data_IF_422737540213
#
_entry.id   IF_422737540213
#
_cell.length_a   1.000
_cell.length_b   1.000
_cell.length_c   1.000
_cell.angle_alpha   90.00
_cell.angle_beta   90.00
_cell.angle_gamma   90.00
#
_symmetry.space_group_name_H-M   'P 1'
#
loop_
_entity.id
_entity.type
_entity.pdbx_description
1 polymer ?
#
# COMPACT_ATOMS: atom_id res chain seq x y z
N UNK A 1 4.39 6.74 14.94
CA UNK A 1 4.46 5.78 13.77
C UNK A 1 4.72 4.32 14.70
N UNK A 2 4.26 2.85 13.96
CA UNK A 2 3.71 1.59 14.52
C UNK A 2 3.99 0.90 13.73
N UNK A 3 4.31 -0.10 14.03
CA UNK A 3 4.97 -1.52 12.90
C UNK A 3 3.25 -2.32 13.18
N UNK A 4 3.15 -2.97 11.99
CA UNK A 4 2.03 -3.51 11.74
C UNK A 4 2.74 -5.40 10.77
N UNK A 5 2.15 -6.20 11.71
CA UNK A 5 2.72 -7.85 10.79
C UNK A 5 1.37 -7.62 9.45
N UNK A 6 1.35 -7.65 8.21
CA UNK A 6 1.01 -7.87 7.39
C UNK A 6 0.99 -9.08 6.88
N UNK A 7 1.25 -10.48 7.27
CA UNK A 7 1.09 -11.79 6.92
C UNK A 7 1.80 -12.37 8.10
N UNK A 8 1.99 -13.44 8.19
CA UNK A 8 2.51 -14.72 8.80
C UNK A 8 2.72 -15.81 7.65
N UNK A 9 3.83 -16.57 7.80
CA UNK A 9 4.11 -18.45 6.88
C UNK A 9 4.75 -18.65 8.05
N UNK A 10 4.86 -20.04 8.33
CA UNK A 10 5.27 -21.11 9.62
C UNK A 10 5.79 -22.18 9.15
N UNK A 11 7.02 -22.46 9.13
CA UNK A 11 7.25 -23.81 9.32
C UNK A 11 6.95 -24.29 10.57
N UNK A 12 6.43 -25.03 10.49
CA UNK A 12 5.37 -25.90 11.94
C UNK A 12 6.06 -27.27 12.22
N UNK A 13 7.25 -27.67 11.13
CA UNK A 13 8.00 -28.95 11.23
C UNK A 13 7.20 -30.08 10.93
N UNK A 14 7.29 -31.13 11.85
CA UNK A 14 6.13 -32.05 12.27
C UNK A 14 5.68 -32.05 13.65
N UNK A 15 5.66 -31.03 14.33
CA UNK A 15 4.78 -30.85 15.93
C UNK A 15 3.54 -30.74 15.02
N UNK A 16 3.26 -30.24 14.50
CA UNK A 16 1.49 -30.52 14.58
C UNK A 16 1.12 -32.06 14.21
N UNK A 17 2.27 -32.48 13.36
CA UNK A 17 1.77 -33.82 12.48
C UNK A 17 2.18 -34.91 13.55
N UNK A 18 3.25 -34.37 14.93
CA UNK A 18 3.33 -35.27 16.03
C UNK A 18 1.55 -35.27 16.82
N UNK A 19 1.46 -34.46 16.89
CA UNK A 19 0.20 -34.26 18.34
C UNK A 19 -1.11 -34.78 17.74
N UNK A 20 -1.30 -34.75 16.40
CA UNK A 20 -2.59 -35.45 15.87
C UNK A 20 -2.66 -36.57 15.19
N UNK A 21 -1.27 -36.93 14.56
CA UNK A 21 -1.27 -38.14 14.34
C UNK A 21 -1.35 -38.33 12.90
N UNK A 22 -0.77 -36.96 12.18
CA UNK A 22 -0.42 -37.45 10.92
C UNK A 22 0.12 -37.64 10.08
N UNK A 23 0.62 -39.04 9.42
CA UNK A 23 1.52 -39.89 8.84
C UNK A 23 1.34 -40.35 7.51
N UNK A 24 1.93 -40.69 6.72
CA UNK A 24 2.14 -41.51 5.39
C UNK A 24 3.37 -42.54 5.34
N UNK A 25 3.27 -43.86 4.79
CA UNK A 25 4.46 -44.45 4.19
C UNK A 25 5.37 -43.72 3.32
N UNK A 26 6.45 -43.82 3.63
CA UNK A 26 7.26 -43.54 2.73
C UNK A 26 7.68 -45.02 1.81
N UNK A 27 8.80 -44.50 0.86
CA UNK A 27 9.06 -45.68 0.06
C UNK A 27 9.62 -46.99 0.44
N UNK A 28 10.47 -46.89 1.46
CA UNK A 28 10.85 -48.14 2.69
C UNK A 28 9.70 -48.54 3.56
N UNK A 29 8.40 -48.40 2.80
CA UNK A 29 6.93 -48.65 3.72
C UNK A 29 7.49 -48.44 4.94
N UNK A 30 7.88 -47.29 5.79
CA UNK A 30 8.16 -46.69 7.26
C UNK A 30 7.14 -45.55 7.15
N UNK A 31 6.20 -45.78 8.30
CA UNK A 31 5.64 -44.95 8.79
C UNK A 31 6.68 -43.44 9.32
N UNK A 32 6.16 -41.95 8.32
CA UNK A 32 6.52 -40.82 8.75
C UNK A 32 5.38 -40.19 9.17
N UNK A 33 6.11 -39.16 10.04
CA UNK A 33 5.55 -37.55 10.50
C UNK A 33 5.08 -36.81 8.82
N UNK A 34 4.37 -36.22 8.68
CA UNK A 34 4.45 -35.23 7.62
C UNK A 34 5.18 -34.04 7.87
N UNK A 35 5.65 -33.68 7.36
CA UNK A 35 6.09 -31.93 7.49
C UNK A 35 5.20 -31.19 7.06
N UNK A 36 4.79 -30.11 7.99
CA UNK A 36 3.48 -29.17 8.04
C UNK A 36 3.98 -27.58 8.10
N UNK A 37 3.13 -27.25 7.23
CA UNK A 37 3.21 -25.55 7.26
C UNK A 37 2.07 -24.62 7.26
N UNK A 38 1.64 -23.43 7.73
CA UNK A 38 0.69 -22.83 7.08
C UNK A 38 0.83 -21.28 7.43
N UNK A 39 0.32 -20.58 6.38
CA UNK A 39 0.49 -19.48 6.52
C UNK A 39 -0.93 -18.42 6.70
N UNK A 40 -1.28 -17.54 6.52
CA UNK A 40 -2.33 -16.47 6.70
C UNK A 40 -1.83 -15.16 6.50
N UNK A 41 -3.02 -14.14 6.38
CA UNK A 41 -3.31 -12.42 5.88
C UNK A 41 -4.51 -12.23 6.39
N UNK A 42 -5.10 -11.64 6.52
CA UNK A 42 -6.67 -10.71 6.87
C UNK A 42 -6.72 -9.69 6.23
N UNK A 43 -8.03 -9.40 6.51
CA UNK A 43 -8.77 -7.88 6.46
C UNK A 43 -7.87 -6.75 7.23
N UNK A 44 -6.86 -7.01 7.91
CA UNK A 44 -6.19 -6.11 7.99
C UNK A 44 -5.18 -4.66 7.14
N UNK A 45 -4.69 -6.50 5.66
CA UNK A 45 -4.26 -5.50 4.91
C UNK A 45 -4.88 -4.12 4.39
N UNK A 46 -6.56 -4.43 4.48
CA UNK A 46 -7.44 -3.26 3.68
C UNK A 46 -6.95 -1.99 4.76
N UNK A 47 -7.26 -2.27 6.26
CA UNK A 47 -6.92 -1.18 7.13
C UNK A 47 -4.96 -0.70 6.68
N UNK A 48 -4.34 -1.32 6.31
CA UNK A 48 -2.93 -0.85 6.19
C UNK A 48 -3.11 0.26 4.90
N UNK A 49 -3.98 -0.37 3.94
CA UNK A 49 -3.82 0.28 2.55
C UNK A 49 -4.77 1.85 3.22
N UNK A 50 -5.41 1.98 4.03
CA UNK A 50 -6.30 3.01 4.68
C UNK A 50 -5.15 3.88 5.04
N UNK A 51 -4.78 3.68 6.09
CA UNK A 51 -3.35 4.22 6.59
C UNK A 51 -2.08 4.55 6.10
N UNK A 52 -1.93 3.92 5.46
CA UNK A 52 -0.22 4.29 4.26
C UNK A 52 -0.97 5.43 3.14
N UNK A 53 -1.72 5.34 2.88
CA UNK A 53 -2.15 6.72 1.30
C UNK A 53 -3.02 7.18 1.67
N UNK A 54 -3.93 7.18 2.68
CA UNK A 54 -5.11 8.13 2.79
C UNK A 54 -4.56 9.58 3.45
N UNK A 55 -5.10 10.54 3.17
CA UNK A 55 -4.45 12.15 3.71
C UNK A 55 -5.88 12.74 4.04
N UNK A 56 -5.68 14.12 4.61
CA UNK A 56 -7.04 14.76 5.61
C UNK A 56 -8.16 14.90 3.94
N UNK A 57 -8.28 14.74 2.69
CA UNK A 57 -9.27 14.83 1.95
C UNK A 57 -9.50 13.43 1.80
N UNK A 58 -9.54 12.42 2.50
CA UNK A 58 -10.09 11.11 2.84
C UNK A 58 -9.04 10.00 2.21
N UNK A 59 -9.82 8.74 1.68
CA UNK A 59 -9.09 7.69 0.96
C UNK A 59 -8.59 8.13 -0.46
N UNK A 60 -7.19 7.32 -0.28
CA UNK A 60 -5.98 7.18 -1.64
C UNK A 60 -5.99 5.99 -1.77
N UNK A 61 -6.75 4.86 -3.05
CA UNK A 61 -6.84 3.74 -3.10
C UNK A 61 -5.64 3.43 -4.11
N UNK A 62 -4.72 2.59 -4.08
CA UNK A 62 -4.19 2.11 -5.39
C UNK A 62 -4.85 1.83 -6.77
N UNK A 63 -4.71 2.39 -7.69
CA UNK A 63 -5.49 1.66 -8.79
C UNK A 63 -5.73 0.18 -9.21
N UNK A 64 -5.02 -1.05 -8.61
CA UNK A 64 -4.87 -2.07 -8.55
C UNK A 64 -6.02 -2.85 -7.86
N UNK A 65 -6.21 -1.91 -6.94
CA UNK A 65 -7.52 -2.17 -5.46
C UNK A 65 -8.54 -1.09 -5.42
N UNK A 66 -8.61 -0.50 -6.66
CA UNK A 66 -9.81 0.64 -6.31
C UNK A 66 -10.91 -0.08 -6.82
N UNK A 67 -11.95 -0.17 -6.43
CA UNK A 67 -13.18 -0.42 -6.75
C UNK A 67 -13.40 -0.05 -8.48
N UNK A 68 -13.54 1.22 -8.47
CA UNK A 68 -13.30 2.23 -9.20
C UNK A 68 -12.17 2.75 -9.81
N UNK A 69 -11.70 3.02 -10.68
CA UNK A 69 -10.58 3.43 -11.34
C UNK A 69 -10.10 4.44 -11.99
N UNK A 70 -11.24 4.78 -12.47
CA UNK A 70 -11.46 6.43 -12.79
C UNK A 70 -12.87 6.48 -12.99
N UNK A 71 -13.33 7.97 -12.20
CA UNK A 71 -14.68 8.57 -12.53
C UNK A 71 -14.99 9.69 -13.42
N UNK A 72 -15.81 9.46 -14.34
CA UNK A 72 -16.23 10.50 -15.36
C UNK A 72 -17.05 11.23 -14.73
N UNK A 73 -16.76 12.78 -14.48
CA UNK A 73 -17.37 14.06 -14.31
C UNK A 73 -18.19 14.91 -15.34
N UNK A 74 -19.08 15.14 -16.18
CA UNK A 74 -19.64 15.68 -17.55
C UNK A 74 -19.57 16.57 -16.57
N UNK A 75 -20.05 18.22 -17.38
CA UNK A 75 -19.99 19.71 -16.58
C UNK A 75 -20.98 20.68 -17.76
N UNK A 76 -21.64 21.20 -17.19
CA UNK A 76 -22.75 21.43 -18.32
C UNK A 76 -23.60 22.75 -17.54
N UNK A 77 -24.13 24.02 -17.88
CA UNK A 77 -25.03 24.73 -17.26
C UNK A 77 -26.54 24.62 -18.18
N UNK A 78 -26.93 24.56 -19.22
CA UNK A 78 -27.87 24.29 -19.36
C UNK A 78 -27.81 23.01 -20.64
N UNK A 79 -29.17 22.37 -20.92
CA UNK A 79 -29.71 21.60 -21.97
C UNK A 79 -28.58 21.02 -22.98
N UNK A 80 -28.05 22.11 -23.65
CA UNK A 80 -27.78 22.48 -24.83
C UNK A 80 -26.52 21.78 -24.91
N UNK A 81 -26.14 22.24 -23.82
CA UNK A 81 -24.29 22.02 -23.41
C UNK A 81 -24.48 20.15 -23.08
N UNK A 82 -25.57 19.77 -22.53
CA UNK A 82 -25.43 18.96 -21.21
C UNK A 82 -25.87 17.43 -22.85
N UNK A 83 -26.70 17.58 -23.57
CA UNK A 83 -26.60 16.95 -24.72
C UNK A 83 -25.05 16.14 -25.42
N UNK A 84 -24.29 17.59 -25.55
CA UNK A 84 -23.50 17.61 -26.53
C UNK A 84 -22.44 16.76 -25.39
N UNK A 85 -22.15 17.18 -24.20
CA UNK A 85 -21.31 16.67 -23.14
C UNK A 85 -21.29 14.96 -22.92
N UNK A 86 -22.77 15.01 -22.58
CA UNK A 86 -23.34 13.09 -22.27
C UNK A 86 -23.12 12.31 -23.38
N UNK A 87 -23.11 12.93 -24.90
CA UNK A 87 -22.72 12.32 -25.76
C UNK A 87 -21.13 12.09 -26.03
N UNK A 88 -20.44 12.95 -25.59
CA UNK A 88 -18.33 12.90 -25.74
C UNK A 88 -18.47 12.21 -24.28
N UNK A 89 -18.98 12.37 -23.39
CA UNK A 89 -18.87 10.65 -22.36
C UNK A 89 -19.26 9.53 -22.79
N UNK A 90 -20.14 9.30 -23.26
CA UNK A 90 -20.50 7.74 -24.10
C UNK A 90 -19.02 7.33 -24.82
N UNK A 91 -18.42 8.36 -25.67
CA UNK A 91 -17.45 8.05 -27.01
C UNK A 91 -16.37 7.84 -25.84
N UNK A 92 -16.17 8.70 -24.44
CA UNK A 92 -15.33 8.21 -23.24
C UNK A 92 -15.29 6.97 -22.82
N UNK A 93 -16.36 6.58 -22.83
CA UNK A 93 -16.42 5.05 -21.84
C UNK A 93 -16.31 4.10 -22.53
N UNK A 94 -16.86 4.10 -24.04
CA UNK A 94 -16.60 3.41 -25.14
C UNK A 94 -15.23 2.73 -25.72
N UNK A 95 -14.57 3.82 -25.66
CA UNK A 95 -13.19 3.52 -25.74
C UNK A 95 -12.48 3.75 -24.27
N UNK A 96 -12.62 4.00 -22.94
CA UNK A 96 -12.38 2.59 -22.17
C UNK A 96 -12.61 1.67 -21.93
N UNK A 97 -13.41 0.89 -22.31
CA UNK A 97 -14.58 0.16 -22.48
C UNK A 97 -13.62 -1.08 -22.02
N UNK A 98 -13.78 -2.40 -20.64
CA UNK A 98 -12.99 -3.22 -20.73
C UNK A 98 -11.49 -2.94 -20.18
N UNK A 99 -11.18 -1.66 -20.35
CA UNK A 99 -10.00 -1.55 -20.29
C UNK A 99 -9.65 -1.10 -18.71
N UNK A 100 -10.71 -0.25 -17.77
CA UNK A 100 -10.44 0.47 -16.51
C UNK A 100 -11.92 0.77 -16.16
N UNK A 101 -12.02 0.22 -14.91
CA UNK A 101 -13.18 0.02 -13.59
C UNK A 101 -13.45 1.59 -13.94
N UNK A 102 -14.48 1.61 -14.99
CA UNK A 102 -15.13 3.09 -15.14
C UNK A 102 -16.48 3.63 -14.76
N UNK A 103 -16.61 4.71 -13.90
CA UNK A 103 -17.75 4.66 -14.01
C UNK A 103 -18.28 6.72 -14.24
N UNK A 104 -19.28 6.56 -14.61
CA UNK A 104 -20.12 8.06 -14.92
C UNK A 104 -20.57 8.70 -13.82
N UNK A 105 -20.61 9.73 -13.31
CA UNK A 105 -21.34 10.62 -12.27
C UNK A 105 -21.98 11.81 -13.06
N UNK A 106 -23.39 11.19 -13.91
CA UNK A 106 -24.00 11.95 -14.31
C UNK A 106 -25.67 12.32 -13.32
N UNK A 107 -25.17 12.54 -12.80
CA UNK A 107 -26.39 12.90 -11.63
C UNK A 107 -27.00 14.64 -11.36
N UNK A 108 -27.81 15.40 -11.90
CA UNK A 108 -28.31 16.51 -12.13
C UNK A 108 -28.61 17.30 -11.06
N UNK A 109 -28.60 16.66 -9.71
CA UNK A 109 -28.72 17.14 -8.38
C UNK A 109 -27.53 17.93 -7.81
N UNK A 110 -26.42 17.37 -8.11
CA UNK A 110 -25.27 17.65 -7.55
C UNK A 110 -24.14 18.55 -8.66
N UNK A 111 -23.70 19.68 -8.52
CA UNK A 111 -22.67 20.25 -8.95
C UNK A 111 -21.44 19.93 -9.10
N UNK A 112 -21.03 19.98 -9.89
CA UNK A 112 -19.22 19.25 -10.62
C UNK A 112 -18.47 19.19 -9.20
N UNK A 113 -17.99 20.17 -8.48
CA UNK A 113 -18.08 21.01 -7.26
C UNK A 113 -17.77 19.76 -6.19
N UNK A 114 -18.93 19.43 -5.91
CA UNK A 114 -19.86 18.38 -5.09
C UNK A 114 -19.14 16.69 -5.19
N UNK A 115 -19.69 16.69 -7.00
CA UNK A 115 -19.07 15.43 -7.02
C UNK A 115 -17.42 15.18 -7.13
N UNK A 116 -16.71 16.08 -7.51
CA UNK A 116 -15.58 16.37 -7.47
C UNK A 116 -15.23 15.81 -6.04
N UNK A 117 -15.43 16.55 -4.89
CA UNK A 117 -14.94 16.04 -3.39
C UNK A 117 -15.83 14.71 -2.82
N UNK A 118 -16.62 14.26 -3.36
CA UNK A 118 -17.62 13.09 -2.95
C UNK A 118 -16.30 11.82 -3.41
N UNK A 119 -16.04 11.92 -4.69
CA UNK A 119 -15.30 10.86 -5.27
C UNK A 119 -13.43 11.16 -4.83
N UNK A 120 -12.79 12.21 -4.67
CA UNK A 120 -12.09 12.44 -3.72
C UNK A 120 -11.83 12.00 -2.00
N UNK A 121 -12.97 11.81 -1.43
CA UNK A 121 -13.23 11.43 -0.39
C UNK A 121 -13.09 9.55 -0.41
N UNK A 122 -13.97 9.34 -1.74
CA UNK A 122 -13.84 7.85 -1.48
C UNK A 122 -12.58 7.40 -2.22
N UNK A 123 -12.06 7.93 -2.54
CA UNK A 123 -10.26 8.02 -2.76
C UNK A 123 -10.21 6.78 -4.21
N UNK A 124 -11.21 7.50 -5.55
CA UNK A 124 -11.28 7.45 -6.90
C UNK A 124 -9.72 8.01 -7.37
N UNK A 125 -8.63 6.73 -7.96
CA UNK A 125 -7.77 6.99 -8.33
C UNK A 125 -7.36 8.77 -9.39
N UNK A 126 -8.51 8.40 -10.52
CA UNK A 126 -8.33 9.11 -11.62
C UNK A 126 -9.98 9.80 -11.78
N UNK A 127 -9.64 10.64 -11.87
CA UNK A 127 -11.17 11.74 -12.53
C UNK A 127 -10.94 12.56 -13.76
N UNK A 128 -11.84 12.23 -14.29
CA UNK A 128 -11.76 12.77 -15.66
C UNK A 128 -12.54 13.68 -16.05
N UNK A 129 -12.30 15.06 -16.44
CA UNK A 129 -13.60 16.02 -16.66
C UNK A 129 -13.93 16.42 -17.83
N UNK A 130 -15.11 16.48 -18.55
CA UNK A 130 -15.81 16.62 -19.87
C UNK A 130 -16.76 17.86 -19.56
N UNK A 131 -16.30 18.89 -19.80
CA UNK A 131 -17.03 20.25 -20.11
C UNK A 131 -17.19 20.75 -22.04
N UNK A 132 -18.02 21.64 -21.92
CA UNK A 132 -18.21 22.47 -23.23
C UNK A 132 -16.95 22.66 -24.75
N UNK A 133 -16.19 22.97 -23.22
CA UNK A 133 -14.65 23.41 -23.64
C UNK A 133 -13.83 22.05 -24.01
N UNK A 134 -13.69 21.19 -23.60
CA UNK A 134 -13.07 20.33 -23.89
C UNK A 134 -14.04 19.06 -24.69
N UNK A 135 -14.74 19.65 -24.97
CA UNK A 135 -15.69 18.89 -26.49
C UNK A 135 -15.35 19.77 -27.53
N UNK A 136 -15.36 20.99 -27.38
CA UNK A 136 -15.23 21.95 -28.41
C UNK A 136 -13.88 21.70 -29.04
N UNK A 137 -12.97 21.45 -28.27
CA UNK A 137 -11.06 21.00 -28.14
C UNK A 137 -11.10 19.79 -28.60
N UNK A 138 -11.76 18.76 -28.56
CA UNK A 138 -11.68 17.47 -28.93
C UNK A 138 -10.82 16.41 -27.34
N UNK A 139 -11.30 16.68 -26.43
CA UNK A 139 -9.97 16.47 -25.94
C UNK A 139 -11.09 16.08 -24.22
N UNK A 140 -10.26 15.78 -22.98
CA UNK A 140 -10.55 15.51 -21.48
C UNK A 140 -9.50 16.06 -20.91
N UNK A 141 -9.61 16.32 -19.94
CA UNK A 141 -8.65 16.75 -18.52
C UNK A 141 -8.88 15.74 -17.73
N UNK A 142 -7.76 14.90 -17.29
CA UNK A 142 -7.25 14.15 -15.88
C UNK A 142 -7.52 15.17 -14.50
N UNK A 143 -7.49 13.89 -13.50
CA UNK A 143 -6.92 14.41 -12.86
C UNK A 143 -6.84 13.25 -11.29
N UNK A 144 -5.64 14.28 -10.94
CA UNK A 144 -5.20 12.84 -9.92
C UNK A 144 -5.17 13.05 -8.76
N UNK A 145 -5.88 12.08 -7.95
CA UNK A 145 -6.15 12.31 -6.63
C UNK A 145 -5.09 12.13 -6.05
N UNK A 146 -3.65 11.60 -5.83
CA UNK A 146 -2.54 11.60 -5.30
C UNK A 146 -2.04 12.69 -5.24
N UNK A 147 -2.44 13.54 -6.09
CA UNK A 147 -2.06 14.87 -6.90
C UNK A 147 -2.88 15.94 -6.84
N UNK A 148 -3.23 16.55 -5.17
CA UNK A 148 -4.18 17.21 -5.59
C UNK A 148 -4.02 18.51 -6.40
N UNK A 149 -5.42 19.44 -6.81
CA UNK A 149 -4.79 20.74 -7.23
C UNK A 149 -4.66 20.65 -8.73
N UNK A 150 -4.23 22.16 -9.30
CA UNK A 150 -3.89 22.23 -10.74
C UNK A 150 -2.46 21.03 -10.94
N UNK A 151 -2.04 20.51 -10.37
CA UNK A 151 -0.76 20.18 -10.14
C UNK A 151 -0.52 18.67 -11.00
N UNK A 152 -1.57 17.92 -10.69
CA UNK A 152 -2.26 16.81 -10.99
C UNK A 152 -3.30 16.97 -12.08
N UNK A 153 -3.52 17.72 -12.68
CA UNK A 153 -4.45 17.97 -13.53
C UNK A 153 -3.66 18.20 -15.19
N UNK A 154 -4.49 17.48 -16.19
CA UNK A 154 -3.38 18.01 -17.76
C UNK A 154 -4.85 17.49 -18.08
N UNK A 155 -4.69 18.00 -20.23
CA UNK A 155 -5.82 17.74 -21.08
C UNK A 155 -5.09 16.88 -21.54
N UNK A 156 -6.11 15.33 -22.33
CA UNK A 156 -5.65 14.55 -22.82
C UNK A 156 -6.21 14.73 -24.14
N UNK A 157 -6.05 14.75 -25.46
CA UNK A 157 -6.97 14.72 -26.96
C UNK A 157 -7.55 13.38 -27.11
N UNK A 158 -8.25 13.50 -27.44
CA UNK A 158 -9.32 12.18 -27.14
C UNK A 158 -8.57 11.25 -27.78
N UNK A 159 -8.11 11.38 -29.24
CA UNK A 159 -6.83 10.21 -29.70
C UNK A 159 -6.13 9.47 -28.91
N UNK A 160 -5.88 10.22 -27.62
CA UNK A 160 -4.71 9.58 -26.78
C UNK A 160 -5.11 9.02 -25.77
N UNK A 161 -6.72 9.40 -25.60
CA UNK A 161 -7.30 8.83 -24.20
C UNK A 161 -7.01 7.21 -24.05
N UNK A 162 -7.18 6.29 -24.58
CA UNK A 162 -7.17 5.14 -24.81
C UNK A 162 -5.33 4.63 -23.84
N UNK A 163 -5.00 5.28 -24.43
CA UNK A 163 -3.52 4.83 -23.95
C UNK A 163 -2.94 5.32 -22.50
N UNK A 164 -3.28 7.23 -22.70
CA UNK A 164 -2.96 7.51 -21.52
C UNK A 164 -3.97 7.59 -20.41
N UNK A 165 -5.00 6.96 -20.13
CA UNK A 165 -5.69 6.74 -19.16
C UNK A 165 -5.13 5.51 -18.28
N UNK A 166 -4.71 4.33 -18.70
CA UNK A 166 -4.14 3.22 -18.28
C UNK A 166 -2.69 3.73 -17.85
N UNK A 167 -2.31 4.67 -18.83
CA UNK A 167 -0.75 5.04 -17.99
C UNK A 167 -0.76 5.38 -17.26
N UNK A 168 -1.54 6.77 -16.77
CA UNK A 168 -1.51 7.61 -15.48
C UNK A 168 -2.47 6.48 -14.35
N UNK A 169 -3.20 5.15 -14.52
CA UNK A 169 -3.21 4.73 -13.01
C UNK A 169 -1.68 3.73 -12.85
N UNK A 170 -1.26 3.26 -13.20
CA UNK A 170 0.13 2.46 -13.61
C UNK A 170 1.07 3.57 -13.10
N UNK A 171 1.07 4.83 -13.64
CA UNK A 171 1.83 6.14 -12.74
C UNK A 171 1.59 6.24 -11.33
N UNK A 172 0.35 6.62 -10.84
CA UNK A 172 -0.47 6.83 -9.51
C UNK A 172 -0.25 5.51 -8.98
N UNK A 173 -0.17 4.07 -9.80
CA UNK A 173 0.35 3.00 -8.82
C UNK A 173 1.68 2.75 -8.17
N UNK A 174 2.79 2.94 -9.14
CA UNK A 174 3.65 3.47 -9.00
C UNK A 174 4.31 4.16 -7.76
N UNK A 175 3.54 5.78 -7.75
CA UNK A 175 4.14 6.71 -6.90
C UNK A 175 3.48 6.48 -5.62
N UNK A 176 2.34 5.63 -5.38
CA UNK A 176 1.96 4.93 -3.78
C UNK A 176 2.80 4.25 -3.30
N UNK A 177 3.39 3.49 -4.20
CA UNK A 177 4.01 2.27 -3.82
C UNK A 177 6.00 2.83 -3.31
N UNK A 178 6.37 4.33 -3.69
CA UNK A 178 7.45 4.66 -3.90
C UNK A 178 7.08 5.74 -2.89
N UNK A 179 6.08 6.72 -3.02
CA UNK A 179 5.75 7.27 -1.35
C UNK A 179 5.81 6.31 0.03
N UNK A 180 5.18 5.35 -0.33
CA UNK A 180 5.23 4.65 1.02
C UNK A 180 6.38 3.63 1.28
N UNK A 181 7.73 3.36 0.11
CA UNK A 181 8.53 2.61 0.44
C UNK A 181 9.54 3.51 1.39
N UNK A 182 9.79 4.81 0.53
CA UNK A 182 10.67 5.95 0.99
C UNK A 182 9.96 6.57 2.50
N UNK A 183 8.60 6.61 3.00
CA UNK A 183 8.16 6.58 3.79
C UNK A 183 8.83 5.24 5.06
N UNK A 184 8.92 4.41 4.50
CA UNK A 184 9.22 3.11 5.81
C UNK A 184 10.81 3.38 5.87
N UNK A 185 11.70 3.57 4.48
CA UNK A 185 13.14 4.00 4.36
C UNK A 185 13.90 5.34 5.62
N UNK A 186 12.77 6.19 5.26
CA UNK A 186 13.43 7.43 6.27
C UNK A 186 12.92 7.29 7.84
N UNK A 187 12.15 6.56 8.15
CA UNK A 187 11.84 5.97 9.43
C UNK A 187 12.19 4.42 10.10
N UNK A 188 13.34 4.36 8.85
CA UNK A 188 14.10 3.03 9.33
C UNK A 188 15.48 3.38 9.87
N UNK A 189 15.84 3.72 11.38
CA UNK A 189 17.23 4.32 11.98
C UNK A 189 17.99 3.07 11.51
N UNK A 190 19.35 3.27 11.69
CA UNK A 190 20.47 2.07 12.04
C UNK A 190 21.25 2.82 13.22
N UNK A 191 20.82 2.65 14.66
CA UNK A 191 21.40 3.20 15.72
C UNK A 191 23.07 2.59 16.06
N UNK A 192 23.84 3.02 16.33
CA UNK A 192 25.17 3.12 16.66
C UNK A 192 25.04 2.81 18.35
N UNK A 193 23.90 3.30 18.71
CA UNK A 193 24.09 3.07 20.53
C UNK A 193 23.01 3.28 20.97
N UNK A 194 22.53 2.57 22.80
CA UNK A 194 21.68 2.57 22.98
C UNK A 194 20.56 3.39 23.27
N UNK A 195 20.91 4.61 23.59
CA UNK A 195 20.10 6.00 23.45
C UNK A 195 19.76 6.18 22.11
N UNK A 196 20.36 5.85 21.21
CA UNK A 196 19.65 6.08 19.57
C UNK A 196 18.39 4.92 19.02
N UNK A 197 19.04 4.13 19.62
CA UNK A 197 17.85 2.74 19.88
C UNK A 197 16.61 3.12 20.54
N UNK A 198 16.62 3.81 21.23
CA UNK A 198 15.74 4.30 22.15
C UNK A 198 14.87 4.98 21.38
N UNK A 199 15.48 6.11 20.88
CA UNK A 199 14.67 7.48 20.11
C UNK A 199 14.12 6.76 18.73
N UNK A 200 14.86 6.08 18.26
CA UNK A 200 14.53 5.33 16.81
C UNK A 200 13.24 4.43 16.94
N UNK A 201 12.97 3.23 17.95
CA UNK A 201 11.76 2.81 18.54
C UNK A 201 10.57 3.79 19.07
N UNK A 202 10.62 5.03 19.48
CA UNK A 202 9.74 5.82 19.73
C UNK A 202 8.54 5.87 18.58
N UNK A 203 9.22 6.29 17.50
CA UNK A 203 8.26 6.47 16.38
C UNK A 203 8.97 6.41 14.96
N UNK A 204 9.95 5.20 14.87
CA UNK A 204 9.68 4.54 13.75
C UNK A 204 10.37 2.46 13.89
N UNK A 205 11.41 2.20 12.96
CA UNK A 205 12.00 0.99 13.18
C UNK A 205 13.39 1.67 13.53
N UNK A 206 13.75 0.55 14.35
CA UNK A 206 15.51 0.59 14.42
C UNK A 206 15.91 -1.22 14.12
N UNK A 207 16.89 -0.89 12.59
CA UNK A 207 17.45 -2.07 12.19
C UNK A 207 18.84 -2.07 13.03
N UNK A 208 19.03 -2.96 13.99
CA UNK A 208 20.36 -3.24 15.16
C UNK A 208 20.66 -4.40 14.76
N UNK A 209 22.07 -4.58 15.72
CA UNK A 209 23.14 -5.86 15.46
C UNK A 209 22.23 -6.37 16.93
N UNK A 210 21.53 -7.95 17.21
CA UNK A 210 21.14 -8.36 18.10
C UNK A 210 21.76 -9.78 18.51
N UNK A 211 21.80 -10.21 19.57
CA UNK A 211 22.53 -11.39 20.30
C UNK A 211 21.54 -12.87 19.81
N UNK A 212 20.26 -12.43 19.54
CA UNK A 212 19.33 -13.78 18.95
C UNK A 212 19.01 -14.52 20.75
N UNK A 213 18.79 -13.52 21.75
CA UNK A 213 18.60 -14.43 23.24
C UNK A 213 17.45 -13.63 23.31
N UNK A 214 16.37 -14.44 24.03
CA UNK A 214 15.17 -14.06 24.17
C UNK A 214 14.84 -13.20 25.86
N UNK A 215 16.04 -13.17 26.29
CA UNK A 215 15.86 -12.31 27.66
C UNK A 215 16.25 -11.07 27.46
N UNK A 216 17.34 -11.26 26.15
CA UNK A 216 17.78 -10.12 25.72
C UNK A 216 16.39 -8.98 25.50
N UNK A 217 15.90 -9.64 24.78
CA UNK A 217 14.18 -9.13 23.54
C UNK A 217 13.51 -8.66 24.73
N UNK A 218 12.94 -9.45 25.88
CA UNK A 218 12.53 -9.13 27.27
C UNK A 218 12.89 -7.94 27.75
N UNK A 219 14.21 -7.22 28.26
CA UNK A 219 14.70 -6.49 28.34
C UNK A 219 14.42 -5.75 27.69
N UNK A 220 14.55 -5.59 26.56
CA UNK A 220 14.24 -4.42 25.37
C UNK A 220 13.03 -4.23 25.33
N UNK A 221 12.44 -5.24 25.20
CA UNK A 221 10.63 -4.51 25.64
C UNK A 221 10.10 -4.12 26.49
N UNK A 222 10.72 -4.58 27.85
CA UNK A 222 10.26 -4.13 29.43
C UNK A 222 10.83 -2.14 28.97
N UNK A 223 11.96 -2.42 28.57
CA UNK A 223 12.34 -0.91 29.04
C UNK A 223 12.21 0.20 28.15
N UNK A 224 11.67 -0.43 26.41
CA UNK A 224 11.50 0.63 25.12
C UNK A 224 9.49 0.49 24.99
N UNK A 225 9.18 -0.64 25.36
CA UNK A 225 7.52 -1.33 24.34
C UNK A 225 8.22 -1.84 22.95
N UNK A 226 9.59 -1.79 22.73
CA UNK A 226 9.51 -2.35 21.32
C UNK A 226 9.80 -3.70 21.76
N UNK A 227 9.17 -5.03 20.47
CA UNK A 227 9.79 -6.28 20.03
C UNK A 227 10.41 -6.29 18.41
N UNK A 228 11.15 -7.32 18.92
CA UNK A 228 11.49 -7.93 17.73
C UNK A 228 10.42 -8.11 16.39
N UNK A 229 10.80 -7.46 15.16
CA UNK A 229 9.40 -7.35 13.91
C UNK A 229 9.95 -8.18 12.95
N UNK A 230 10.73 -8.44 13.09
CA UNK A 230 11.43 -9.57 12.11
C UNK A 230 12.90 -9.51 11.89
N UNK A 231 13.70 -10.48 11.73
CA UNK A 231 14.59 -10.69 10.93
C UNK A 231 14.69 -10.60 9.42
N UNK A 232 15.88 -9.74 8.68
CA UNK A 232 15.16 -9.92 7.56
C UNK A 232 16.09 -10.51 6.94
N UNK A 233 15.40 -11.32 5.55
CA UNK A 233 15.53 -12.62 5.16
C UNK A 233 17.35 -12.04 4.22
N UNK A 234 17.39 -11.24 3.81
CA UNK A 234 18.63 -10.43 2.92
C UNK A 234 19.02 -9.28 3.82
N UNK A 235 19.85 -9.91 4.69
CA UNK A 235 21.07 -9.27 5.55
C UNK A 235 22.23 -9.02 4.94
N UNK A 236 23.08 -7.97 4.97
CA UNK A 236 24.38 -7.43 4.89
C UNK A 236 24.89 -8.21 6.05
N UNK A 237 26.43 -8.82 6.08
CA UNK A 237 27.44 -9.33 7.23
C UNK A 237 27.01 -8.17 8.38
N UNK A 238 27.02 -8.92 9.34
CA UNK A 238 27.26 -7.91 10.56
C UNK A 238 29.28 -7.90 10.70
N UNK A 239 29.39 -6.65 11.05
CA UNK A 239 30.56 -6.58 11.18
C UNK A 239 31.14 -7.40 12.52
N UNK A 240 32.68 -7.61 11.62
CA UNK A 240 33.61 -8.39 12.99
C UNK A 240 33.17 -7.75 14.58
N UNK A 241 33.19 -8.93 15.31
CA UNK A 241 32.80 -8.19 16.46
C UNK A 241 31.80 -7.53 17.00
N UNK A 242 30.71 -7.37 15.88
CA UNK A 242 29.68 -6.21 16.29
C UNK A 242 28.58 -6.66 17.56
N UNK A 243 28.61 -5.79 18.46
CA UNK A 243 27.67 -6.02 20.01
C UNK A 243 26.60 -5.63 19.50
N UNK A 244 25.85 -6.20 20.41
CA UNK A 244 24.37 -6.16 20.34
C UNK A 244 23.91 -5.17 20.81
N UNK A 245 22.85 -4.03 20.62
CA UNK A 245 22.79 -2.82 20.89
C UNK A 245 22.08 -2.72 22.17
N UNK A 246 22.03 -3.70 22.57
CA UNK A 246 21.15 -3.62 24.20
C UNK A 246 22.14 -4.28 25.57
N UNK A 247 22.40 -5.41 25.14
CA UNK A 247 23.45 -6.07 26.08
C UNK A 247 24.86 -6.25 26.05
N UNK A 248 25.36 -5.91 24.45
CA UNK A 248 26.79 -5.66 24.47
C UNK A 248 27.52 -7.05 23.97
N UNK A 249 26.68 -8.07 24.20
CA UNK A 249 27.15 -9.82 23.40
C UNK A 249 27.49 -9.28 22.15
N UNK A 250 27.97 -10.61 21.65
CA UNK A 250 28.55 -10.69 19.89
C UNK A 250 27.14 -10.96 19.67
N UNK A 251 26.58 -10.12 18.87
CA UNK A 251 25.39 -9.99 18.12
C UNK A 251 25.45 -11.22 17.14
N UNK A 252 24.46 -11.77 16.98
CA UNK A 252 24.46 -13.08 15.47
C UNK A 252 23.45 -12.39 14.70
N UNK A 253 22.83 -11.79 14.26
CA UNK A 253 21.76 -11.16 13.35
C UNK A 253 21.64 -9.95 13.30
N UNK A 254 21.15 -9.31 12.39
CA UNK A 254 20.56 -8.07 12.44
C UNK A 254 18.61 -8.09 12.43
N UNK A 255 18.39 -7.20 13.76
CA UNK A 255 17.32 -7.68 13.82
C UNK A 255 16.25 -5.74 13.60
N UNK A 256 15.06 -6.09 13.36
CA UNK A 256 13.93 -4.98 13.19
C UNK A 256 13.37 -5.01 14.30
N UNK A 257 13.45 -3.83 15.06
CA UNK A 257 12.66 -3.23 16.36
C UNK A 257 11.73 -2.63 16.39
N UNK A 258 10.29 -2.30 16.67
CA UNK A 258 9.54 -1.13 16.46
C UNK A 258 8.48 -1.53 17.58
N UNK A 259 7.66 -0.50 18.06
CA UNK A 259 6.71 -0.72 19.00
C UNK A 259 5.72 -0.80 17.47
N UNK A 260 4.87 -1.90 17.92
CA UNK A 260 3.65 -2.47 17.36
C UNK A 260 1.94 -1.71 17.78
N UNK A 261 1.32 -1.96 16.70
CA UNK A 261 -0.06 -1.60 17.25
C UNK A 261 -0.63 -2.58 17.89
#
# INVERSE_FOLDING_TARGET
RRALQMGTSHNLGQNFARAFDIQYLDRENRLQYCWTTSWGVSTRLVGAIVMVHGDDQGLILPPRLAPIQAIVVPIYRDEGERARVLAFVDRVRELLGGQVRLKVDDRDEYTAGWKFNEWELRGVPLRIEVGPKDVAAEQVVLARRDVPGKAGKWAVPMAGVREEVPRALEEIQKALYERALRFREEHTHRPGSWGEFVAAVEDGFALAPWCGDAVCEEEIQAKTKATNRCLPLDQEPLPTGAACIHCGRLAREWAVFARAY
#
